data_IF_948819548962
#
_entry.id   IF_948819548962
#
_cell.length_a   1.000
_cell.length_b   1.000
_cell.length_c   1.000
_cell.angle_alpha   90.00
_cell.angle_beta   90.00
_cell.angle_gamma   90.00
#
_symmetry.space_group_name_H-M   'P 1'
#
loop_
_entity.id
_entity.type
_entity.pdbx_description
1 polymer ?
#
# COMPACT_ATOMS: atom_id res chain seq x y z
N UNK A 1 -4.13 -13.33 -12.61
CA UNK A 1 -4.54 -11.85 -11.85
C UNK A 1 -2.99 -12.02 -10.60
N UNK A 2 -2.32 -10.33 -11.03
CA UNK A 2 -1.47 -10.49 -10.18
C UNK A 2 -2.08 -9.79 -8.72
N UNK A 3 -2.36 -10.52 -7.67
CA UNK A 3 -2.47 -10.31 -6.39
C UNK A 3 -1.67 -9.22 -5.45
N UNK A 4 -0.76 -8.84 -5.56
CA UNK A 4 0.28 -8.19 -5.56
C UNK A 4 -0.46 -6.54 -5.03
N UNK A 5 -1.45 -6.09 -5.20
CA UNK A 5 -1.82 -4.71 -4.48
C UNK A 5 -3.07 -5.24 -3.87
N UNK A 6 -3.39 -4.90 -3.27
CA UNK A 6 -5.01 -5.35 -2.55
C UNK A 6 -5.20 -3.40 -2.36
N UNK A 7 -6.28 -3.17 -2.24
CA UNK A 7 -7.29 -1.62 -1.96
C UNK A 7 -8.73 -2.26 -0.93
N UNK A 8 -8.75 -1.35 0.39
CA UNK A 8 -9.56 -1.21 1.14
C UNK A 8 -10.04 -0.68 1.84
N UNK A 9 -11.46 0.13 1.69
CA UNK A 9 -12.34 1.46 2.03
C UNK A 9 -12.02 1.65 3.85
N UNK A 10 -11.07 2.39 4.50
CA UNK A 10 -10.68 2.39 5.54
C UNK A 10 -12.33 2.53 6.36
N UNK A 11 -13.37 3.38 5.83
CA UNK A 11 -14.49 3.21 6.94
C UNK A 11 -15.78 1.72 6.55
N UNK A 12 -15.26 1.07 6.19
CA UNK A 12 -15.92 -0.46 5.57
C UNK A 12 -14.94 -2.01 6.22
N UNK A 13 -13.56 -1.30 6.54
CA UNK A 13 -12.48 -2.53 7.17
C UNK A 13 -12.90 -2.46 9.27
N UNK A 14 -13.34 -3.73 9.74
CA UNK A 14 -13.43 -4.12 10.92
C UNK A 14 -12.44 -3.23 11.36
N UNK A 15 -12.08 -2.39 12.68
CA UNK A 15 -11.02 -1.81 13.98
C UNK A 15 -9.88 -3.08 14.19
N UNK A 16 -10.06 -3.99 14.22
CA UNK A 16 -9.02 -5.08 14.17
C UNK A 16 -8.84 -5.73 13.16
N UNK A 17 -8.82 -5.29 11.96
CA UNK A 17 -8.62 -6.21 10.43
C UNK A 17 -6.86 -6.37 10.35
N UNK A 18 -6.68 -5.02 10.31
CA UNK A 18 -4.91 -4.81 10.20
C UNK A 18 -3.97 -5.84 11.28
N UNK A 19 -4.64 -5.63 12.79
CA UNK A 19 -3.89 -6.39 13.79
C UNK A 19 -4.13 -7.37 13.39
N UNK A 20 -5.12 -8.46 13.10
CA UNK A 20 -5.57 -9.94 12.73
C UNK A 20 -4.54 -10.39 11.56
N UNK A 21 -4.61 -9.68 10.96
CA UNK A 21 -4.44 -10.17 9.72
C UNK A 21 -2.59 -10.01 9.74
N UNK A 22 -2.14 -9.26 10.73
CA UNK A 22 -0.98 -9.01 10.61
C UNK A 22 -0.42 -10.12 11.64
N UNK A 23 -0.95 -10.35 12.93
CA UNK A 23 -0.74 -11.71 13.18
C UNK A 23 -0.66 -12.95 12.84
N UNK A 24 -1.67 -13.21 11.58
CA UNK A 24 -1.69 -14.03 10.86
C UNK A 24 -0.17 -14.09 10.13
N UNK A 25 -0.33 -13.12 9.52
CA UNK A 25 1.13 -13.05 8.60
C UNK A 25 2.66 -13.34 9.21
N UNK A 26 2.56 -13.15 10.26
CA UNK A 26 3.61 -13.40 11.12
C UNK A 26 3.52 -14.78 11.95
N UNK A 27 2.57 -15.33 11.83
CA UNK A 27 2.80 -16.73 12.56
C UNK A 27 3.22 -17.46 11.23
N UNK A 28 2.39 -17.05 10.03
CA UNK A 28 3.14 -17.80 8.83
C UNK A 28 5.20 -17.47 8.31
N UNK A 29 5.07 -16.71 9.00
CA UNK A 29 6.41 -16.06 8.53
C UNK A 29 6.61 -15.20 7.77
N UNK A 30 5.71 -14.54 7.44
CA UNK A 30 5.59 -13.02 6.62
C UNK A 30 6.43 -11.95 7.15
N UNK A 31 6.89 -11.21 7.49
CA UNK A 31 7.36 -9.86 7.30
C UNK A 31 6.39 -9.02 7.30
N UNK A 32 5.89 -8.38 7.99
CA UNK A 32 5.16 -7.02 8.27
C UNK A 32 5.70 -5.98 8.33
N UNK A 33 5.68 -4.78 7.63
CA UNK A 33 5.91 -3.60 7.52
C UNK A 33 4.35 -2.58 7.64
N UNK A 34 4.51 -1.31 8.43
CA UNK A 34 3.58 -0.39 8.00
C UNK A 34 4.02 0.74 8.20
N UNK A 35 3.01 1.46 7.19
CA UNK A 35 3.07 3.03 7.43
C UNK A 35 1.86 4.15 7.37
N UNK A 36 1.60 4.41 8.14
CA UNK A 36 0.61 5.33 8.38
C UNK A 36 0.94 6.61 7.67
N UNK A 37 -0.03 6.98 7.20
CA UNK A 37 0.27 8.44 6.36
C UNK A 37 -0.69 9.41 7.07
N UNK A 38 -1.34 9.13 8.45
CA UNK A 38 -2.52 9.96 8.98
C UNK A 38 -0.89 11.39 9.84
N UNK A 39 0.12 10.39 10.12
CA UNK A 39 1.23 11.18 11.00
C UNK A 39 1.57 12.03 9.92
N UNK A 40 1.70 12.62 8.42
CA UNK A 40 2.83 13.02 7.86
C UNK A 40 1.75 14.36 7.15
N UNK A 41 2.54 15.43 7.00
CA UNK A 41 1.84 16.53 6.20
C UNK A 41 1.87 16.81 4.55
N UNK A 42 3.13 15.63 4.53
CA UNK A 42 3.05 15.76 2.56
C UNK A 42 3.86 14.48 2.63
N UNK A 43 3.86 13.90 1.13
CA UNK A 43 4.87 13.07 0.60
C UNK A 43 5.85 13.38 0.59
N UNK A 44 6.50 14.56 0.57
CA UNK A 44 7.79 14.51 0.77
C UNK A 44 8.68 14.31 2.09
N UNK A 45 7.77 14.55 2.52
CA UNK A 45 7.97 14.00 4.30
C UNK A 45 7.61 13.10 4.58
N UNK A 46 7.18 12.09 4.05
CA UNK A 46 7.49 10.75 4.09
C UNK A 46 8.16 9.81 3.42
N UNK A 47 8.86 10.05 2.38
CA UNK A 47 9.48 10.33 1.78
C UNK A 47 11.45 10.40 2.18
N UNK A 48 11.17 11.56 3.24
CA UNK A 48 12.45 11.86 4.08
C UNK A 48 12.93 11.41 4.85
N UNK A 49 11.17 11.14 5.99
CA UNK A 49 11.28 10.71 7.18
C UNK A 49 12.35 9.26 6.94
N UNK A 50 13.67 9.58 8.13
CA UNK A 50 14.60 8.10 8.49
C UNK A 50 13.34 7.02 9.07
N UNK A 51 12.24 7.07 9.73
CA UNK A 51 11.46 5.98 10.06
C UNK A 51 11.16 5.26 9.07
N UNK A 52 10.78 5.52 7.87
CA UNK A 52 10.37 4.83 6.62
C UNK A 52 11.27 4.33 5.87
N UNK A 53 12.73 4.52 6.20
CA UNK A 53 13.10 3.71 5.52
C UNK A 53 13.40 2.10 5.29
N UNK A 54 13.14 1.58 6.55
CA UNK A 54 12.88 0.31 6.55
C UNK A 54 11.74 -0.16 5.24
N UNK A 55 10.55 0.29 5.61
CA UNK A 55 9.86 0.41 4.65
C UNK A 55 10.34 0.24 3.31
N UNK A 56 10.75 1.20 2.52
CA UNK A 56 10.92 2.02 1.23
C UNK A 56 12.33 0.97 1.11
N UNK A 57 13.05 0.23 1.79
CA UNK A 57 14.17 -0.85 1.67
C UNK A 57 13.44 -2.03 1.28
N UNK A 58 12.63 -2.44 1.75
CA UNK A 58 12.08 -3.51 1.33
C UNK A 58 10.78 -3.95 0.67
N UNK A 59 10.41 -2.64 0.28
CA UNK A 59 9.54 -2.27 -1.12
C UNK A 59 11.00 -3.24 -2.94
N UNK A 60 12.07 -2.34 -2.25
CA UNK A 60 12.96 -2.62 -3.35
C UNK A 60 14.15 -3.97 -3.13
N UNK A 61 14.28 -4.41 -1.62
CA UNK A 61 15.22 -5.98 -1.59
C UNK A 61 14.59 -6.71 -1.06
N UNK A 62 13.40 -7.07 -0.40
CA UNK A 62 12.59 -7.90 0.21
C UNK A 62 12.69 -9.25 -0.75
N UNK A 63 13.26 -10.17 0.19
CA UNK A 63 13.66 -11.39 -0.19
C UNK A 63 13.12 -12.86 0.28
N UNK A 64 11.86 -12.32 1.28
CA UNK A 64 11.07 -13.13 1.97
C UNK A 64 9.71 -12.60 1.81
N UNK A 65 8.68 -13.39 1.71
CA UNK A 65 7.26 -12.78 1.77
C UNK A 65 6.81 -11.82 2.72
N UNK A 66 6.60 -10.74 2.14
CA UNK A 66 6.87 -9.34 2.95
C UNK A 66 5.06 -8.33 2.60
N UNK A 67 4.24 -8.43 3.88
CA UNK A 67 2.91 -7.99 3.62
C UNK A 67 3.46 -6.10 4.05
N UNK A 68 3.13 -5.43 3.11
CA UNK A 68 2.81 -4.11 3.15
C UNK A 68 1.41 -3.19 3.85
N UNK A 69 1.57 -2.19 4.56
CA UNK A 69 0.31 -1.26 5.14
C UNK A 69 0.97 -0.31 4.33
N UNK A 70 0.25 0.28 3.96
CA UNK A 70 -0.33 2.12 3.48
C UNK A 70 -1.68 1.92 3.95
N UNK A 71 -1.60 2.37 5.52
CA UNK A 71 -2.91 2.69 5.90
C UNK A 71 -3.14 4.45 5.91
N UNK A 72 -4.36 4.97 6.20
CA UNK A 72 -4.65 6.38 5.97
C UNK A 72 -3.81 7.24 4.80
N UNK A 73 -3.70 6.65 3.77
CA UNK A 73 -2.94 7.01 2.24
C UNK A 73 -3.58 7.67 1.38
N UNK A 74 -4.86 8.14 1.73
CA UNK A 74 -4.99 9.38 1.33
C UNK A 74 -4.42 10.47 0.60
N UNK A 75 -3.88 10.94 1.06
CA UNK A 75 -2.46 11.65 0.06
C UNK A 75 -1.69 11.34 -0.90
N UNK A 76 -1.75 9.87 -0.95
CA UNK A 76 -1.15 9.50 -2.48
C UNK A 76 -2.04 9.36 -3.49
N UNK A 77 -3.42 10.37 -3.02
CA UNK A 77 -4.50 11.06 -4.25
C UNK A 77 -3.89 12.62 -4.17
N UNK A 78 -2.94 13.71 -5.17
CA UNK A 78 -3.51 13.44 -6.38
C UNK A 78 -2.86 13.12 -7.53
N UNK A 79 -3.55 11.99 -8.22
CA UNK A 79 -2.86 11.02 -9.21
C UNK A 79 -1.83 11.34 -10.31
N UNK A 80 -0.83 12.26 -10.25
CA UNK A 80 0.70 12.85 -10.69
C UNK A 80 1.57 13.43 -10.10
N UNK A 81 1.66 12.34 -9.26
CA UNK A 81 3.56 12.34 -7.79
C UNK A 81 4.76 11.65 -8.67
N UNK A 82 5.32 11.96 -8.92
CA UNK A 82 6.88 11.44 -9.17
C UNK A 82 6.93 10.17 -8.43
N UNK A 83 6.50 10.22 -7.06
CA UNK A 83 6.40 8.82 -6.20
C UNK A 83 5.43 7.99 -6.66
N UNK A 84 4.18 8.57 -6.91
CA UNK A 84 3.41 6.75 -7.25
C UNK A 84 3.84 5.89 -8.43
N UNK A 85 4.30 7.18 -9.38
CA UNK A 85 4.79 6.24 -10.35
C UNK A 85 6.03 5.09 -10.51
N UNK A 86 7.05 6.04 -9.40
CA UNK A 86 8.08 5.20 -9.13
C UNK A 86 7.36 3.62 -8.36
N UNK A 87 6.44 3.92 -6.98
CA UNK A 87 5.70 2.85 -6.41
C UNK A 87 4.87 2.25 -7.08
N UNK A 88 4.51 2.57 -8.05
CA UNK A 88 4.12 1.59 -9.29
C UNK A 88 4.72 0.49 -9.84
N UNK A 89 6.28 1.41 -10.45
CA UNK A 89 7.17 0.43 -10.82
C UNK A 89 7.45 -0.50 -10.33
N UNK A 90 7.80 -0.53 -8.91
CA UNK A 90 8.56 -1.47 -8.16
C UNK A 90 7.30 -2.63 -8.43
N UNK A 91 6.33 -2.09 -7.51
CA UNK A 91 5.50 -3.10 -6.66
C UNK A 91 4.28 -3.89 -8.40
N UNK A 92 4.76 -2.89 -9.08
CA UNK A 92 4.33 -3.52 -10.05
C UNK A 92 5.45 -4.65 -11.09
N UNK A 93 6.72 -4.05 -11.23
CA UNK A 93 7.77 -4.55 -11.85
C UNK A 93 8.17 -6.17 -11.01
N UNK A 94 7.77 -6.79 -9.71
CA UNK A 94 8.20 -7.56 -8.46
C UNK A 94 7.05 -8.87 -8.97
N UNK A 95 7.12 -9.55 -10.14
CA UNK A 95 6.44 -10.75 -10.19
C UNK A 95 6.61 -11.83 -9.31
N UNK A 96 7.44 -12.07 -8.62
CA UNK A 96 7.86 -13.11 -7.95
C UNK A 96 6.61 -12.95 -6.45
N UNK A 97 5.91 -12.45 -6.22
CA UNK A 97 4.79 -12.65 -5.37
C UNK A 97 5.48 -12.40 -3.67
N UNK A 98 6.53 -11.86 -3.49
CA UNK A 98 7.17 -11.78 -2.35
C UNK A 98 6.79 -11.01 -1.92
N UNK A 99 6.37 -10.07 -2.53
CA UNK A 99 5.66 -8.62 -1.82
C UNK A 99 4.23 -8.38 -2.03
N UNK A 100 3.17 -8.21 -0.82
CA UNK A 100 1.92 -7.99 -1.11
C UNK A 100 1.44 -6.24 -0.07
N UNK A 101 1.10 -5.89 -1.02
CA UNK A 101 0.86 -4.29 -0.49
C UNK A 101 -1.20 -3.97 -0.21
N UNK A 102 -1.27 -3.85 0.99
CA UNK A 102 -2.29 -3.19 0.75
C UNK A 102 -2.50 -1.60 1.14
N UNK A 103 -3.51 -1.13 0.58
CA UNK A 103 -3.74 0.29 0.35
C UNK A 103 -5.19 0.30 0.82
N UNK A 104 -4.97 1.28 2.49
CA UNK A 104 -6.58 1.71 3.36
C UNK A 104 -6.49 3.60 2.74
N UNK A 105 -7.57 3.41 2.14
CA UNK A 105 -7.55 5.00 2.19
C UNK A 105 -9.78 5.45 2.28
N UNK A 106 -9.90 6.23 2.02
CA UNK A 106 -11.47 6.79 1.54
C UNK A 106 -11.73 6.16 0.57
N UNK A 107 -12.77 5.73 0.10
CA UNK A 107 -13.67 4.87 -1.02
C UNK A 107 -13.34 6.45 -1.87
N UNK A 108 -13.04 7.53 -1.98
CA UNK A 108 -13.36 8.56 -3.34
C UNK A 108 -11.79 8.30 -3.34
N UNK A 109 -10.22 8.37 -2.42
CA UNK A 109 -9.29 8.40 -2.49
C UNK A 109 -8.89 7.24 -3.92
N UNK A 110 -9.11 5.85 -3.10
CA UNK A 110 -9.66 5.09 -4.03
C UNK A 110 -9.52 4.49 -5.22
N UNK A 111 -10.97 5.56 -5.40
CA UNK A 111 -11.59 5.52 -6.70
C UNK A 111 -10.81 6.16 -7.79
N UNK A 112 -10.06 7.29 -7.09
CA UNK A 112 -8.81 8.37 -7.31
C UNK A 112 -7.30 7.52 -8.23
N UNK A 113 -6.83 6.89 -7.06
CA UNK A 113 -5.76 5.68 -7.19
C UNK A 113 -5.80 5.06 -8.14
N UNK A 114 -6.75 3.90 -8.68
CA UNK A 114 -7.44 2.55 -8.94
C UNK A 114 -7.87 2.60 -10.40
N UNK A 115 -9.31 3.65 -10.31
CA UNK A 115 -9.96 3.47 -11.44
C UNK A 115 -10.00 4.73 -12.22
N UNK A 116 -9.26 6.28 -11.91
CA UNK A 116 -8.93 6.64 -12.84
C UNK A 116 -8.10 6.46 -13.97
N UNK A 117 -8.52 6.81 -14.79
CA UNK A 117 -7.32 6.30 -16.63
C UNK A 117 -6.08 7.26 -16.35
N UNK A 118 -5.76 8.15 -15.32
CA UNK A 118 -4.61 8.64 -15.50
C UNK A 118 -4.13 8.64 -14.16
N UNK A 119 -4.27 7.57 -13.12
CA UNK A 119 -3.91 7.31 -12.02
C UNK A 119 -2.23 6.39 -12.65
N UNK A 120 -1.40 7.25 -11.93
CA UNK A 120 -0.34 5.91 -11.60
C UNK A 120 -0.82 4.36 -11.13
N UNK A 121 -2.01 4.15 -10.56
CA UNK A 121 -2.15 2.78 -10.19
C UNK A 121 -3.77 2.36 -10.77
N UNK A 122 -4.25 3.17 -11.82
CA UNK A 122 -5.19 2.20 -12.77
C UNK A 122 -5.56 0.93 -13.37
N UNK A 123 -6.31 0.20 -12.73
CA UNK A 123 -6.34 -0.87 -12.88
C UNK A 123 -5.14 -1.97 -12.03
N UNK A 124 -4.30 -1.85 -11.28
CA UNK A 124 -3.52 -2.49 -10.31
C UNK A 124 -3.70 -3.07 -9.27
N UNK A 125 -4.75 -2.70 -8.74
CA UNK A 125 -5.45 -3.42 -7.31
C UNK A 125 -6.29 -4.23 -7.59
N UNK A 126 -6.70 -5.01 -6.44
CA UNK A 126 -7.56 -6.21 -6.14
C UNK A 126 -8.34 -5.44 -5.09
N UNK A 127 -9.49 -5.10 -5.00
CA UNK A 127 -10.42 -4.37 -3.83
C UNK A 127 -11.31 -5.52 -3.07
N UNK A 128 -10.58 -5.52 -2.01
CA UNK A 128 -11.66 -6.61 -0.58
C UNK A 128 -13.00 -5.77 -0.11
N UNK A 129 -13.00 -4.64 0.34
CA UNK A 129 -14.11 -3.93 0.03
C UNK A 129 -15.05 -3.13 -0.45
N UNK A 130 -16.38 -3.99 -0.57
CA UNK A 130 -17.41 -3.59 -1.85
C UNK A 130 -18.49 -3.12 -0.93
N UNK A 131 -18.57 -1.82 -1.30
CA UNK A 131 -20.32 -0.94 -1.07
C UNK A 131 -21.13 -1.21 -2.56
#
# INVERSE_FOLDING_TARGET
MNLSIISADKDLLDVDFIEKTTILAEKEGIDVLYLDFSSYESIEHVLTSTENTAFFEAIQSASKPTLLWFDNCDMLAPLNCDFTYRLRSVLTTRFDGVIQSVFIAKNESLKLMFTDSKAAFYQSSMRITCR
#
